data_IF_524674411142
#
_entry.id   IF_524674411142
#
_cell.length_a   1.000
_cell.length_b   1.000
_cell.length_c   1.000
_cell.angle_alpha   90.00
_cell.angle_beta   90.00
_cell.angle_gamma   90.00
#
_symmetry.space_group_name_H-M   'P 1'
#
loop_
_entity.id
_entity.type
_entity.pdbx_description
1 polymer ?
#
# COMPACT_ATOMS: atom_id res chain seq x y z
N UNK A 1 6.39 6.72 29.33
CA UNK A 1 5.87 5.45 28.57
C UNK A 1 6.39 6.30 27.08
N UNK A 2 7.06 5.28 26.57
CA UNK A 2 7.56 5.38 25.08
C UNK A 2 6.62 5.79 24.37
N UNK A 3 6.90 6.62 23.33
CA UNK A 3 5.42 6.63 22.12
C UNK A 3 5.50 5.41 21.08
N UNK A 4 6.18 4.88 21.40
CA UNK A 4 6.42 3.24 20.39
C UNK A 4 5.53 2.66 21.53
N UNK A 5 5.66 2.24 22.56
CA UNK A 5 4.93 1.39 23.33
C UNK A 5 3.16 1.43 23.87
N UNK A 6 2.72 2.90 23.76
CA UNK A 6 1.80 3.66 23.95
C UNK A 6 1.13 3.09 22.30
N UNK A 7 1.55 3.27 21.40
CA UNK A 7 1.08 2.88 20.21
C UNK A 7 0.33 1.37 20.06
N UNK A 8 1.88 0.38 20.37
CA UNK A 8 1.51 -0.55 20.00
C UNK A 8 0.59 -1.28 21.47
N UNK A 9 0.29 -0.50 22.49
CA UNK A 9 -0.46 -1.13 23.19
C UNK A 9 -2.04 -0.44 22.65
N UNK A 10 -2.38 0.69 21.84
CA UNK A 10 -3.78 0.91 21.40
C UNK A 10 -4.11 0.48 20.40
N UNK A 11 -2.67 0.08 19.51
CA UNK A 11 -3.40 -1.51 18.47
C UNK A 11 -3.71 -2.72 18.55
N UNK A 12 -2.70 -2.86 19.53
CA UNK A 12 -3.40 -4.34 20.09
C UNK A 12 -4.86 -4.48 20.52
N UNK A 13 -5.22 -3.23 21.60
CA UNK A 13 -6.52 -3.28 21.85
C UNK A 13 -7.78 -2.89 20.57
N UNK A 14 -7.15 -2.34 20.04
CA UNK A 14 -7.71 -1.65 18.37
C UNK A 14 -8.03 -3.78 17.67
N UNK A 15 -6.96 -3.76 17.35
CA UNK A 15 -7.27 -5.63 16.56
C UNK A 15 -7.78 -6.50 17.44
N UNK A 16 -7.79 -6.49 18.76
CA UNK A 16 -8.57 -7.07 19.32
C UNK A 16 -10.48 -6.85 19.09
N UNK A 17 -10.56 -5.62 19.35
CA UNK A 17 -11.84 -5.14 18.87
C UNK A 17 -12.67 -5.14 17.80
N UNK A 18 -11.66 -5.66 16.39
CA UNK A 18 -11.88 -5.67 15.41
C UNK A 18 -11.50 -6.93 14.67
N UNK A 19 -11.34 -8.50 15.77
CA UNK A 19 -11.08 -9.56 15.81
C UNK A 19 -10.16 -9.85 14.84
N UNK A 20 -8.93 -9.27 14.88
CA UNK A 20 -8.06 -9.08 14.25
C UNK A 20 -6.82 -9.81 15.13
N UNK A 21 -5.96 -10.97 14.47
CA UNK A 21 -4.40 -11.19 15.52
C UNK A 21 -3.68 -10.10 15.81
N UNK A 22 -2.72 -9.78 16.63
CA UNK A 22 -2.11 -8.82 16.64
C UNK A 22 -0.25 -9.39 17.45
N UNK A 23 0.21 -9.26 16.30
CA UNK A 23 1.83 -9.17 16.53
C UNK A 23 2.61 -7.70 16.81
N UNK A 24 3.07 -7.96 18.03
CA UNK A 24 3.80 -6.41 18.13
C UNK A 24 4.96 -6.01 17.35
N UNK A 25 6.01 -7.39 17.09
CA UNK A 25 6.95 -7.43 16.27
C UNK A 25 6.93 -8.25 15.44
N UNK A 26 7.23 -8.59 14.24
CA UNK A 26 7.66 -9.10 12.59
C UNK A 26 8.89 -10.55 13.71
N UNK A 27 8.40 -11.65 13.53
CA UNK A 27 9.61 -12.61 13.80
C UNK A 27 9.67 -13.39 11.87
N UNK A 28 8.77 -12.94 11.11
CA UNK A 28 8.81 -13.57 10.14
C UNK A 28 9.60 -12.74 9.05
N UNK A 29 10.62 -11.95 9.30
CA UNK A 29 10.85 -10.74 7.94
C UNK A 29 9.90 -10.68 7.00
N UNK A 30 8.88 -10.10 7.31
CA UNK A 30 7.76 -9.75 6.85
C UNK A 30 8.48 -8.80 5.06
N UNK A 31 8.78 -7.52 5.63
CA UNK A 31 9.43 -7.06 4.39
C UNK A 31 10.58 -7.74 3.64
N UNK A 32 11.04 -9.09 3.90
CA UNK A 32 11.49 -9.37 3.35
C UNK A 32 10.90 -10.66 2.11
N UNK A 33 9.97 -11.50 2.40
CA UNK A 33 8.44 -11.82 2.25
C UNK A 33 7.87 -10.71 0.80
N UNK A 34 8.10 -9.24 1.47
CA UNK A 34 7.27 -8.72 0.03
C UNK A 34 8.23 -7.85 -0.63
N UNK A 35 9.48 -8.82 -1.12
CA UNK A 35 10.26 -7.64 -1.29
C UNK A 35 10.27 -8.02 -3.41
N UNK A 36 9.06 -8.16 -3.40
CA UNK A 36 8.43 -8.06 -5.13
C UNK A 36 8.05 -6.78 -4.81
N UNK A 37 7.17 -6.04 -3.95
CA UNK A 37 6.79 -4.65 -4.51
C UNK A 37 7.80 -3.62 -3.94
N UNK A 38 8.12 -2.64 -4.98
CA UNK A 38 9.17 -1.52 -4.94
C UNK A 38 8.60 -1.15 -3.47
N UNK A 39 8.01 -0.79 -3.04
CA UNK A 39 8.07 -0.06 -1.34
C UNK A 39 9.56 -0.95 -0.75
N UNK A 40 9.32 -2.04 -0.65
CA UNK A 40 10.30 -2.58 -0.01
C UNK A 40 11.53 -3.03 -0.42
N UNK A 41 11.69 -2.08 -1.50
CA UNK A 41 13.37 -2.52 -2.73
C UNK A 41 13.96 -1.62 -2.23
N UNK A 42 13.15 -0.07 -1.22
CA UNK A 42 13.26 1.45 -1.10
C UNK A 42 14.15 1.11 0.36
N UNK A 43 15.77 1.47 -0.61
CA UNK A 43 16.50 2.14 0.92
C UNK A 43 17.38 0.68 1.91
N UNK A 44 17.50 0.94 3.18
CA UNK A 44 17.82 -0.61 3.78
C UNK A 44 17.28 -0.37 5.10
N UNK A 45 17.50 -1.33 6.35
CA UNK A 45 17.32 -1.37 7.67
C UNK A 45 15.60 -1.20 7.59
N UNK A 46 15.20 -2.44 6.80
CA UNK A 46 13.40 -2.96 6.59
C UNK A 46 13.21 -3.37 8.06
N UNK A 47 12.25 -2.49 8.36
CA UNK A 47 11.61 -3.43 9.92
C UNK A 47 10.28 -3.41 9.89
N UNK A 48 9.40 -4.51 9.59
CA UNK A 48 7.63 -3.90 10.22
C UNK A 48 7.34 -4.54 11.67
N UNK A 49 6.01 -3.97 12.21
CA UNK A 49 5.94 -3.75 13.49
C UNK A 49 4.40 -3.58 13.43
N UNK A 50 3.67 -4.04 14.85
CA UNK A 50 2.34 -3.54 15.43
C UNK A 50 1.87 -4.31 14.17
N UNK A 51 2.15 -5.50 13.59
CA UNK A 51 1.07 -6.58 12.29
C UNK A 51 -0.37 -6.76 13.05
N UNK A 52 -1.25 -6.13 12.57
CA UNK A 52 -2.83 -7.06 12.63
C UNK A 52 -2.81 -7.54 10.97
N UNK A 53 -3.87 -8.97 12.04
CA UNK A 53 -4.25 -9.89 10.32
C UNK A 53 -4.98 -10.35 10.57
N UNK A 54 -5.93 -10.70 9.87
CA UNK A 54 -7.16 -11.53 9.31
C UNK A 54 -6.82 -12.43 8.12
N UNK A 55 -6.82 -12.99 8.50
CA UNK A 55 -7.03 -14.46 7.72
C UNK A 55 -7.99 -15.65 7.29
N UNK A 56 -8.28 -16.10 6.51
CA UNK A 56 -9.50 -16.77 5.93
C UNK A 56 -8.73 -18.01 5.39
N UNK A 57 -8.21 -19.08 5.63
CA UNK A 57 -7.90 -20.12 4.58
C UNK A 57 -8.97 -20.66 3.55
N UNK A 58 -10.24 -20.83 3.77
CA UNK A 58 -11.37 -21.04 3.02
C UNK A 58 -11.51 -20.90 1.95
N UNK A 59 -10.94 -18.68 1.73
CA UNK A 59 -11.13 -18.19 0.68
C UNK A 59 -9.57 -17.82 0.45
N UNK A 60 -9.22 -18.58 0.85
CA UNK A 60 -7.35 -17.69 0.46
C UNK A 60 -7.60 -16.31 0.12
N UNK A 61 -7.85 -15.92 1.54
CA UNK A 61 -7.79 -14.40 2.05
C UNK A 61 -6.96 -14.41 3.26
N UNK A 62 -6.07 -13.33 3.03
CA UNK A 62 -4.99 -12.43 4.26
C UNK A 62 -4.68 -11.08 3.89
N UNK A 63 -4.96 -10.38 4.89
CA UNK A 63 -5.16 -9.05 5.11
C UNK A 63 -4.54 -9.05 6.17
N UNK A 64 -3.45 -7.98 6.13
CA UNK A 64 -2.65 -7.65 7.09
C UNK A 64 -2.54 -5.58 7.36
N UNK A 65 -2.32 -5.38 8.48
CA UNK A 65 -1.87 -3.35 8.61
C UNK A 65 -0.80 -4.04 9.44
N UNK A 66 0.33 -3.12 8.97
CA UNK A 66 1.36 -3.16 9.89
C UNK A 66 2.22 -1.50 9.78
N UNK A 67 2.82 -1.30 10.31
CA UNK A 67 3.76 -0.22 10.69
C UNK A 67 5.22 -0.63 9.89
N UNK A 68 5.28 0.05 8.71
CA UNK A 68 6.83 -0.21 8.23
C UNK A 68 7.99 0.73 8.17
N UNK A 69 9.19 0.40 8.23
CA UNK A 69 10.27 1.91 8.30
C UNK A 69 11.39 1.43 7.84
N UNK A 70 11.90 2.28 7.26
CA UNK A 70 13.33 1.82 6.57
C UNK A 70 13.86 3.57 6.36
N UNK A 71 15.44 3.14 6.28
CA UNK A 71 16.31 4.54 6.12
C UNK A 71 16.46 4.48 4.70
N UNK A 72 16.84 5.55 4.19
CA UNK A 72 18.08 5.77 3.08
C UNK A 72 19.18 6.59 3.54
N UNK A 73 20.18 6.45 2.84
CA UNK A 73 21.32 7.21 3.04
C UNK A 73 21.28 8.38 1.59
N UNK A 74 21.82 9.48 2.16
CA UNK A 74 21.76 10.68 1.14
C UNK A 74 23.04 11.99 1.23
N UNK A 75 24.13 11.09 1.03
CA UNK A 75 25.38 11.81 1.53
C UNK A 75 25.58 11.33 2.42
N UNK A 76 26.03 12.10 3.58
CA UNK A 76 26.22 11.95 5.06
C UNK A 76 25.05 11.70 5.93
N UNK A 77 24.07 11.63 5.73
CA UNK A 77 22.90 11.76 5.86
C UNK A 77 21.69 11.27 6.04
N UNK A 78 20.95 10.50 6.97
CA UNK A 78 20.47 9.25 6.97
C UNK A 78 19.06 9.95 7.20
N UNK A 79 18.40 9.71 6.35
CA UNK A 79 16.83 9.81 6.18
C UNK A 79 15.75 8.53 6.60
N UNK A 80 15.27 8.92 7.59
CA UNK A 80 14.07 7.39 8.24
C UNK A 80 12.86 7.95 7.85
N UNK A 81 12.09 6.87 6.63
CA UNK A 81 10.89 6.68 6.52
C UNK A 81 10.14 5.78 7.11
N UNK A 82 9.02 6.20 7.65
CA UNK A 82 7.78 5.13 7.97
C UNK A 82 6.12 5.07 7.47
N UNK A 83 5.87 4.60 7.38
CA UNK A 83 4.07 4.38 7.31
C UNK A 83 3.44 3.23 7.74
N UNK A 84 2.20 3.05 7.71
CA UNK A 84 1.57 2.17 8.18
C UNK A 84 1.02 1.52 6.33
N UNK A 85 1.39 0.37 6.34
CA UNK A 85 0.93 -0.42 5.05
C UNK A 85 -0.43 -1.44 5.43
N UNK A 86 -1.35 -1.68 4.33
CA UNK A 86 -2.21 -2.46 4.08
C UNK A 86 -1.62 -3.68 3.07
N UNK A 87 -1.52 -4.68 3.50
CA UNK A 87 -1.54 -5.32 2.34
C UNK A 87 -2.49 -6.56 2.12
N UNK A 88 -2.72 -7.33 0.96
CA UNK A 88 -3.54 -8.42 1.07
C UNK A 88 -3.24 -9.10 0.29
N UNK A 89 -3.51 -10.67 0.48
CA UNK A 89 -3.75 -11.39 -0.61
C UNK A 89 -5.08 -12.16 -0.48
N UNK A 90 -5.03 -12.33 -2.22
CA UNK A 90 -6.30 -13.26 -2.62
C UNK A 90 -6.20 -13.65 -3.83
N UNK A 91 -7.17 -14.87 -3.94
CA UNK A 91 -7.24 -15.63 -5.15
C UNK A 91 -7.72 -15.23 -6.45
N UNK A 92 -8.85 -13.95 -5.37
CA UNK A 92 -9.97 -13.26 -6.16
C UNK A 92 -8.81 -12.38 -7.28
N UNK A 93 -7.57 -11.78 -6.92
CA UNK A 93 -6.66 -10.61 -6.96
C UNK A 93 -6.15 -11.29 -8.51
N UNK A 94 -6.52 -10.87 -9.69
CA UNK A 94 -5.11 -11.49 -10.68
C UNK A 94 -4.90 -10.50 -11.76
N UNK A 95 -4.28 -9.19 -10.86
CA UNK A 95 -3.23 -8.22 -11.15
C UNK A 95 -2.22 -8.45 -12.00
N UNK A 96 -2.33 -7.37 -12.90
CA UNK A 96 -0.58 -7.32 -13.73
C UNK A 96 0.13 -6.44 -12.58
N UNK A 97 1.23 -6.54 -12.84
CA UNK A 97 2.12 -5.53 -11.96
C UNK A 97 2.06 -4.22 -12.46
N UNK A 98 1.41 -3.57 -11.30
CA UNK A 98 1.41 -1.94 -11.67
C UNK A 98 1.94 -1.34 -10.36
N UNK A 99 2.12 0.01 -10.69
CA UNK A 99 2.21 0.84 -10.05
C UNK A 99 1.55 2.34 -9.42
N UNK A 100 0.18 2.40 -8.58
CA UNK A 100 0.20 3.86 -8.55
C UNK A 100 0.14 4.53 -7.99
N UNK A 101 0.85 6.33 -7.94
CA UNK A 101 1.48 6.54 -7.23
C UNK A 101 1.06 8.02 -7.00
N UNK A 102 1.18 9.02 -6.36
CA UNK A 102 0.25 10.37 -6.21
C UNK A 102 1.47 11.28 -7.08
N UNK A 103 0.94 11.48 -8.15
CA UNK A 103 1.81 12.67 -9.28
C UNK A 103 2.26 13.56 -7.79
N UNK A 104 4.08 14.50 -8.36
CA UNK A 104 4.62 14.99 -7.65
C UNK A 104 5.59 16.06 -8.72
N UNK A 105 4.85 17.20 -8.62
CA UNK A 105 5.98 18.72 -9.16
C UNK A 105 7.23 18.19 -9.72
N UNK A 106 8.30 17.33 -9.01
CA UNK A 106 9.35 16.96 -9.18
C UNK A 106 9.42 16.35 -10.20
N UNK A 107 8.55 15.23 -10.76
CA UNK A 107 8.47 14.12 -11.42
C UNK A 107 8.42 14.67 -13.18
N UNK A 108 7.95 15.92 -13.31
CA UNK A 108 7.17 16.06 -14.64
C UNK A 108 8.59 16.83 -15.38
N UNK A 109 9.80 17.05 -14.56
CA UNK A 109 11.20 17.65 -15.26
C UNK A 109 12.07 16.40 -15.39
N UNK A 110 12.18 15.36 -14.83
CA UNK A 110 13.04 14.17 -14.72
C UNK A 110 12.46 12.98 -15.25
N UNK A 111 11.71 12.78 -16.37
CA UNK A 111 11.09 11.59 -16.74
C UNK A 111 11.30 11.68 -18.56
N UNK A 112 12.73 11.47 -18.86
CA UNK A 112 13.06 10.82 -20.02
C UNK A 112 13.57 9.31 -19.42
N UNK A 113 13.35 8.80 -18.92
CA UNK A 113 13.99 7.16 -18.75
C UNK A 113 12.76 6.70 -17.74
N UNK A 114 12.00 6.21 -18.32
CA UNK A 114 10.91 5.00 -17.89
C UNK A 114 9.83 4.84 -18.39
N UNK A 115 9.38 3.69 -17.75
CA UNK A 115 7.71 2.89 -17.98
C UNK A 115 6.73 4.27 -18.42
N UNK A 116 6.16 4.21 -19.56
CA UNK A 116 5.20 4.97 -19.61
C UNK A 116 4.35 5.39 -18.83
N UNK A 117 3.39 6.66 -18.55
CA UNK A 117 2.14 6.62 -18.03
C UNK A 117 1.28 6.26 -18.48
N UNK A 118 0.27 5.60 -17.85
CA UNK A 118 -1.04 5.07 -18.28
C UNK A 118 -1.91 6.07 -17.82
N UNK A 119 -2.19 7.05 -18.37
CA UNK A 119 -3.47 8.01 -19.13
C UNK A 119 -4.65 7.65 -19.35
N UNK A 120 -5.63 8.36 -18.43
CA UNK A 120 -7.31 8.13 -18.71
C UNK A 120 -7.47 9.87 -19.64
N UNK A 121 -7.56 9.51 -20.93
CA UNK A 121 -8.62 11.03 -21.57
C UNK A 121 -9.90 11.18 -20.72
N UNK A 122 -10.81 10.72 -20.56
CA UNK A 122 -12.18 10.49 -19.89
C UNK A 122 -12.08 10.85 -18.38
N UNK A 123 -11.12 10.74 -17.67
CA UNK A 123 -10.48 11.12 -16.34
C UNK A 123 -9.05 11.84 -16.05
N UNK A 124 -9.45 13.38 -16.38
CA UNK A 124 -8.13 13.96 -16.41
C UNK A 124 -8.02 14.52 -15.22
N UNK A 125 -8.88 14.04 -14.03
CA UNK A 125 -8.56 14.74 -12.41
C UNK A 125 -7.83 13.43 -12.04
N UNK A 126 -8.01 12.52 -12.24
CA UNK A 126 -7.24 11.28 -11.94
C UNK A 126 -5.77 10.74 -12.66
N UNK A 127 -5.41 11.44 -13.94
CA UNK A 127 -4.09 11.53 -14.45
C UNK A 127 -3.31 12.55 -14.48
N UNK A 128 -3.86 13.92 -13.76
CA UNK A 128 -3.41 14.69 -13.09
C UNK A 128 -2.66 14.88 -11.93
N UNK A 129 -3.53 13.80 -10.86
CA UNK A 129 -3.17 13.41 -9.65
C UNK A 129 -2.28 12.45 -9.10
N UNK A 130 -1.95 11.88 -10.39
CA UNK A 130 -1.85 10.45 -10.29
C UNK A 130 -0.76 9.91 -11.09
N UNK A 131 0.19 8.84 -11.29
CA UNK A 131 0.84 8.47 -11.93
C UNK A 131 0.99 6.73 -12.16
N UNK A 132 0.06 6.16 -12.90
CA UNK A 132 -0.24 5.10 -13.09
C UNK A 132 0.97 4.19 -14.29
N UNK A 133 1.60 3.63 -13.52
CA UNK A 133 2.19 2.50 -14.91
C UNK A 133 2.21 0.49 -14.33
N UNK A 134 2.84 0.27 -15.51
CA UNK A 134 3.39 -1.24 -15.47
C UNK A 134 3.01 -1.77 -16.78
N UNK A 135 3.51 -3.31 -16.99
CA UNK A 135 3.96 -3.87 -17.60
C UNK A 135 2.63 -4.15 -19.17
N UNK A 136 1.61 -4.51 -18.53
CA UNK A 136 0.13 -4.61 -19.43
C UNK A 136 -0.27 -3.75 -18.89
N UNK A 137 -0.41 -2.71 -20.05
CA UNK A 137 -1.14 -1.38 -20.19
C UNK A 137 -2.89 -2.17 -20.50
N UNK A 138 -2.98 -2.49 -21.35
CA UNK A 138 -4.36 -2.90 -21.75
C UNK A 138 -5.21 -3.95 -20.66
N UNK A 139 -4.39 -4.89 -19.94
CA UNK A 139 -4.77 -5.42 -18.82
C UNK A 139 -5.02 -4.58 -17.38
N UNK A 140 -3.97 -3.64 -17.13
CA UNK A 140 -4.60 -2.12 -16.19
C UNK A 140 -5.58 -1.55 -16.45
N UNK A 141 -5.45 -1.37 -17.57
CA UNK A 141 -6.69 -0.30 -18.25
C UNK A 141 -8.16 -1.10 -17.55
N UNK A 142 -8.31 -2.63 -17.82
CA UNK A 142 -9.55 -3.43 -17.73
C UNK A 142 -9.39 -3.32 -16.35
N UNK A 143 -9.00 -3.66 -15.10
CA UNK A 143 -8.87 -3.75 -13.62
C UNK A 143 -9.11 -1.62 -13.18
N UNK A 144 -8.70 -1.03 -14.18
CA UNK A 144 -8.90 0.53 -13.78
C UNK A 144 -10.25 0.91 -14.40
N UNK A 145 -11.51 0.15 -13.76
CA UNK A 145 -12.96 0.74 -14.70
C UNK A 145 -12.75 2.30 -13.98
N UNK A 146 -14.29 2.83 -14.44
CA UNK A 146 -14.62 4.30 -14.17
C UNK A 146 -14.56 3.90 -12.30
N UNK A 147 -15.84 3.20 -11.90
CA UNK A 147 -15.27 3.27 -10.19
C UNK A 147 -14.10 3.12 -9.68
N UNK A 148 -13.17 2.40 -9.76
CA UNK A 148 -11.73 2.95 -9.40
C UNK A 148 -10.73 4.30 -9.91
N UNK A 149 -11.32 4.79 -10.75
CA UNK A 149 -10.81 6.12 -11.34
C UNK A 149 -11.59 6.89 -10.38
N UNK A 150 -12.79 6.95 -10.59
CA UNK A 150 -13.29 7.98 -9.62
C UNK A 150 -13.00 7.73 -8.14
N UNK A 151 -12.95 7.01 -7.58
CA UNK A 151 -12.79 6.59 -6.10
C UNK A 151 -11.00 7.68 -5.79
N UNK A 152 -9.64 7.10 -6.42
CA UNK A 152 -8.51 7.75 -6.48
C UNK A 152 -9.08 8.89 -6.93
N UNK A 153 -9.67 9.37 -7.79
CA UNK A 153 -9.66 10.85 -8.05
C UNK A 153 -10.30 11.85 -6.49
N UNK A 154 -11.55 11.22 -5.88
CA UNK A 154 -11.52 11.57 -4.32
C UNK A 154 -10.85 11.14 -3.47
N UNK A 155 -10.26 10.12 -3.13
CA UNK A 155 -9.43 9.54 -2.18
C UNK A 155 -7.91 9.83 -2.46
N UNK A 156 -7.42 10.88 -2.25
CA UNK A 156 -5.84 11.25 -3.05
C UNK A 156 -4.63 10.90 -1.61
N UNK A 157 -3.34 11.22 -2.67
CA UNK A 157 -2.33 10.51 -1.76
C UNK A 157 -2.15 9.47 -1.55
N UNK A 158 -2.98 8.18 -2.18
CA UNK A 158 -2.41 6.54 -1.66
C UNK A 158 -1.63 6.32 -2.76
N UNK A 159 -0.95 5.28 -2.20
CA UNK A 159 0.39 4.24 -3.07
C UNK A 159 -0.79 2.82 -3.35
N UNK A 160 -0.89 2.50 -4.30
CA UNK A 160 -1.09 1.16 -4.64
C UNK A 160 -0.29 0.50 -5.64
N UNK A 161 0.39 -0.99 -4.93
CA UNK A 161 1.07 -1.87 -5.66
C UNK A 161 0.80 -3.04 -5.80
N UNK A 162 0.30 -3.84 -7.34
CA UNK A 162 -0.38 -4.96 -7.70
C UNK A 162 0.49 -5.91 -8.06
N UNK A 163 0.36 -6.94 -7.69
CA UNK A 163 1.30 -8.22 -8.58
C UNK A 163 0.46 -9.20 -8.25
N UNK A 164 -0.08 -10.16 -9.33
CA UNK A 164 -0.76 -11.72 -8.73
C UNK A 164 -2.10 -10.91 -8.59
N UNK A 165 -1.89 -12.34 -7.18
CA UNK A 165 -2.73 -12.39 -5.97
C UNK A 165 -2.22 -11.15 -5.02
N UNK A 166 -1.56 -10.23 -5.30
CA UNK A 166 -1.30 -9.62 -4.11
C UNK A 166 -1.26 -7.60 -3.80
N UNK A 167 -1.85 -7.63 -3.31
CA UNK A 167 -1.87 -5.59 -3.13
C UNK A 167 -0.76 -5.45 -1.71
N UNK A 168 -0.41 -4.44 -2.50
CA UNK A 168 0.00 -3.14 -1.06
C UNK A 168 -0.86 -2.07 -1.00
N UNK A 169 -1.32 -0.98 -0.04
CA UNK A 169 -1.74 0.41 0.00
C UNK A 169 -0.97 0.93 0.89
N UNK A 170 -0.42 2.13 0.96
CA UNK A 170 -0.45 2.67 1.82
C UNK A 170 -0.37 4.57 1.39
N UNK A 171 -0.55 5.25 1.87
CA UNK A 171 0.14 6.63 1.96
C UNK A 171 2.32 7.05 2.53
N UNK A 172 2.73 7.48 1.60
CA UNK A 172 3.99 7.84 1.36
C UNK A 172 4.06 8.65 2.83
N UNK A 173 5.13 8.22 3.52
CA UNK A 173 5.92 8.72 4.58
C UNK A 173 4.53 8.88 6.07
N UNK A 174 4.16 8.32 5.88
CA UNK A 174 2.32 8.24 6.66
C UNK A 174 2.42 6.88 8.17
N UNK A 175 2.42 7.34 9.35
CA UNK A 175 1.64 6.36 10.03
C UNK A 175 0.74 6.98 9.93
N UNK A 176 -0.71 6.49 10.19
CA UNK A 176 -1.91 6.28 10.56
C UNK A 176 -2.03 6.23 12.09
N UNK A 177 -2.73 7.05 12.78
CA UNK A 177 -3.02 7.33 14.65
C UNK A 177 -4.26 6.23 14.35
N UNK A 178 -3.63 5.15 15.80
CA UNK A 178 -4.74 4.81 15.91
C UNK A 178 -6.22 4.35 16.10
N UNK A 179 -6.62 5.39 15.68
CA UNK A 179 -8.12 6.24 15.70
C UNK A 179 -8.35 6.03 14.36
N UNK A 180 -7.56 6.08 13.30
CA UNK A 180 -7.59 5.91 11.46
C UNK A 180 -7.26 4.56 11.31
N UNK A 181 -6.72 3.62 12.10
CA UNK A 181 -6.56 2.35 11.42
C UNK A 181 -7.52 1.33 10.55
N UNK A 182 -8.70 1.53 11.90
CA UNK A 182 -9.95 0.86 11.45
C UNK A 182 -10.58 1.31 9.87
N UNK A 183 -10.52 3.05 9.40
CA UNK A 183 -10.98 3.89 8.73
C UNK A 183 -10.33 3.23 7.59
N UNK A 184 -9.01 3.21 7.56
CA UNK A 184 -7.64 2.57 6.37
C UNK A 184 -8.09 1.28 6.20
N UNK A 185 -8.04 0.61 7.53
CA UNK A 185 -8.87 -1.01 7.07
C UNK A 185 -9.66 -1.35 5.96
N UNK A 186 -10.68 -0.68 6.29
CA UNK A 186 -11.73 -0.66 5.41
C UNK A 186 -11.61 -0.11 3.83
N UNK A 187 -10.79 0.64 4.04
CA UNK A 187 -10.41 1.37 2.58
C UNK A 187 -9.72 0.56 1.83
N UNK A 188 -8.48 -0.17 2.35
CA UNK A 188 -8.04 -1.24 2.24
C UNK A 188 -9.09 -2.49 1.50
N UNK A 189 -9.93 -2.86 2.18
CA UNK A 189 -10.51 -3.86 1.81
C UNK A 189 -11.66 -3.18 0.79
N UNK A 190 -11.86 -1.92 0.55
CA UNK A 190 -13.06 -1.42 -0.53
C UNK A 190 -11.91 -1.28 -1.89
N UNK A 191 -10.75 -0.88 -1.54
CA UNK A 191 -9.99 -0.85 -2.77
C UNK A 191 -9.68 -2.52 -3.37
N UNK A 192 -9.91 -3.78 -2.69
CA UNK A 192 -9.58 -4.91 -3.06
C UNK A 192 -10.86 -4.87 -3.44
N UNK A 193 -12.20 -5.01 -2.92
CA UNK A 193 -13.40 -5.18 -3.75
C UNK A 193 -13.34 -4.73 -5.37
N UNK A 194 -13.06 -3.27 -5.06
CA UNK A 194 -13.27 -2.73 -6.66
C UNK A 194 -11.99 -3.79 -7.80
N UNK A 195 -10.54 -3.95 -7.38
CA UNK A 195 -9.85 -4.95 -8.10
C UNK A 195 -10.55 -5.82 -8.05
N UNK A 196 -10.78 -6.92 -7.35
CA UNK A 196 -11.20 -8.17 -7.65
C UNK A 196 -11.40 -8.76 -8.45
N UNK A 197 -11.47 -9.41 -9.93
CA UNK A 197 -12.07 -10.09 -10.50
C UNK A 197 -13.50 -10.14 -9.98
N UNK A 198 -14.94 -10.23 -10.70
CA UNK A 198 -16.37 -10.63 -10.20
C UNK A 198 -16.66 -11.83 -11.11
#
# INVERSE_FOLDING_TARGET
MPQHELRTRQLRGLAHRLGLEFQAEDTYDLPAQLADFRLFRKGSRHRASNIMRKQDELISFDARIFDYRYVKWAGNHVKRYQQTVFFLQSTQLGLPELWLRPETIMHKIGELFGRRDIDFVRFPKFSGQYRLTGEDEIFIRHHFTDEVLNYFTIEKGWSLEGIGYYLILYKKNRLFSPRDIEYFYKKGIEVFRMLADK
#
